data_IF_981982092718
#
_entry.id   IF_981982092718
#
_cell.length_a   1.000
_cell.length_b   1.000
_cell.length_c   1.000
_cell.angle_alpha   90.00
_cell.angle_beta   90.00
_cell.angle_gamma   90.00
#
_symmetry.space_group_name_H-M   'P 1'
#
loop_
_entity.id
_entity.type
_entity.pdbx_description
1 polymer ?
#
# COMPACT_ATOMS: atom_id res chain seq x y z
N UNK A 1 -13.47 29.20 -1.18
CA UNK A 1 -12.58 28.52 -1.08
C UNK A 1 -13.20 27.10 -2.01
N UNK A 2 -12.28 26.60 -3.31
CA UNK A 2 -12.89 25.68 -4.46
C UNK A 2 -12.46 24.05 -3.60
N UNK A 3 -13.56 23.35 -3.09
CA UNK A 3 -13.31 21.93 -2.72
C UNK A 3 -12.60 21.52 -3.97
N UNK A 4 -10.92 20.71 -3.92
CA UNK A 4 -10.05 20.03 -4.97
C UNK A 4 -10.88 18.69 -5.60
N UNK A 5 -11.56 18.23 -4.75
CA UNK A 5 -12.06 16.68 -4.64
C UNK A 5 -13.44 16.66 -5.79
N UNK A 6 -13.83 17.44 -5.33
CA UNK A 6 -14.98 17.48 -6.28
C UNK A 6 -15.12 18.62 -7.62
N UNK A 7 -14.26 18.96 -7.94
CA UNK A 7 -13.59 19.43 -9.11
C UNK A 7 -12.53 18.57 -9.61
N UNK A 8 -11.96 17.60 -9.32
CA UNK A 8 -10.75 16.60 -9.94
C UNK A 8 -11.63 15.13 -9.73
N UNK A 9 -13.01 14.86 -8.85
CA UNK A 9 -13.66 13.91 -9.68
C UNK A 9 -14.59 14.06 -10.82
N UNK A 10 -14.91 15.50 -11.27
CA UNK A 10 -15.91 15.68 -12.20
C UNK A 10 -15.31 16.03 -13.27
N UNK A 11 -13.89 16.61 -13.30
CA UNK A 11 -13.17 17.41 -14.16
C UNK A 11 -12.14 15.94 -14.96
N UNK A 12 -11.94 15.04 -13.88
CA UNK A 12 -11.17 14.15 -14.73
C UNK A 12 -11.37 12.56 -14.32
N UNK A 13 -11.69 12.83 -13.16
CA UNK A 13 -11.90 10.66 -12.75
C UNK A 13 -12.87 10.26 -13.49
N UNK A 14 -14.24 11.20 -13.07
CA UNK A 14 -15.63 10.32 -14.11
C UNK A 14 -15.74 10.21 -15.52
N UNK A 15 -15.39 11.13 -15.98
CA UNK A 15 -15.10 10.89 -17.95
C UNK A 15 -13.91 9.69 -17.60
N UNK A 16 -13.09 9.80 -17.21
CA UNK A 16 -11.87 8.35 -17.38
C UNK A 16 -12.59 7.14 -16.85
N UNK A 17 -12.94 7.21 -15.71
CA UNK A 17 -13.59 5.82 -15.33
C UNK A 17 -14.95 5.33 -16.40
N UNK A 18 -15.35 6.34 -16.70
CA UNK A 18 -17.08 5.57 -18.02
C UNK A 18 -16.00 5.21 -19.15
N UNK A 19 -15.15 6.12 -19.42
CA UNK A 19 -13.97 5.21 -21.01
C UNK A 19 -14.00 4.18 -20.26
N UNK A 20 -12.81 4.15 -19.37
CA UNK A 20 -12.46 2.34 -18.81
C UNK A 20 -13.79 1.81 -18.42
N UNK A 21 -14.65 1.85 -18.21
CA UNK A 21 -16.00 0.80 -18.09
C UNK A 21 -16.79 0.18 -19.54
N UNK A 22 -16.65 1.84 -20.45
CA UNK A 22 -17.22 1.04 -21.42
C UNK A 22 -16.08 0.76 -22.58
N UNK A 23 -14.86 0.43 -22.33
CA UNK A 23 -13.95 -0.72 -22.91
C UNK A 23 -13.75 -2.16 -21.87
N UNK A 24 -14.85 -2.27 -20.77
CA UNK A 24 -14.85 -3.28 -20.42
C UNK A 24 -13.88 -3.46 -19.06
N UNK A 25 -12.97 -2.83 -18.96
CA UNK A 25 -12.22 -2.80 -17.71
C UNK A 25 -12.73 -2.77 -16.15
N UNK A 26 -12.64 -3.24 -15.27
CA UNK A 26 -13.05 -2.88 -13.87
C UNK A 26 -12.25 -2.53 -12.67
N UNK A 27 -11.01 -2.17 -13.17
CA UNK A 27 -9.92 -1.98 -12.18
C UNK A 27 -9.00 -1.09 -13.41
N UNK A 28 -7.75 -0.44 -13.31
CA UNK A 28 -6.67 0.52 -14.22
C UNK A 28 -5.74 0.58 -13.26
N UNK A 29 -4.04 0.06 -13.88
CA UNK A 29 -3.06 1.15 -13.35
C UNK A 29 -2.47 2.19 -13.43
N UNK A 30 -2.66 3.66 -13.01
CA UNK A 30 -2.04 4.65 -13.31
C UNK A 30 -0.83 4.71 -12.98
N UNK A 31 -0.40 5.29 -14.28
CA UNK A 31 1.36 6.09 -14.05
C UNK A 31 0.98 7.24 -13.92
N UNK A 32 0.72 8.11 -12.58
CA UNK A 32 0.53 9.97 -12.32
C UNK A 32 2.35 10.18 -12.75
N UNK A 33 2.06 11.36 -13.64
CA UNK A 33 3.32 12.05 -13.76
C UNK A 33 3.06 13.37 -12.92
N UNK A 34 4.30 14.07 -12.73
CA UNK A 34 4.46 14.88 -11.67
C UNK A 34 3.43 15.37 -11.11
N UNK A 35 3.17 16.72 -10.94
CA UNK A 35 2.06 17.05 -9.60
C UNK A 35 0.66 16.05 -9.76
N UNK A 36 0.76 15.62 -10.70
CA UNK A 36 -0.88 14.52 -10.84
C UNK A 36 -0.71 13.41 -9.52
N UNK A 37 0.60 12.94 -9.33
CA UNK A 37 0.57 12.26 -8.44
C UNK A 37 0.59 12.89 -6.75
N UNK A 38 0.39 13.39 -6.49
CA UNK A 38 0.30 14.63 -5.12
C UNK A 38 -1.70 14.46 -4.94
N UNK A 39 -2.32 14.16 -6.08
CA UNK A 39 -3.66 14.24 -5.93
C UNK A 39 -4.80 13.00 -5.60
N UNK A 40 -5.35 12.78 -4.81
CA UNK A 40 -5.90 11.60 -4.62
C UNK A 40 -6.88 11.34 -5.32
N UNK A 41 -5.90 11.13 -7.12
CA UNK A 41 -6.84 10.21 -8.01
C UNK A 41 -7.76 9.41 -8.02
N UNK A 42 -7.65 8.37 -6.81
CA UNK A 42 -8.93 7.27 -6.02
C UNK A 42 -9.94 7.93 -5.36
N UNK A 43 -9.51 8.81 -4.50
CA UNK A 43 -10.77 9.10 -3.38
C UNK A 43 -12.12 9.63 -3.93
N UNK A 44 -12.21 10.09 -5.24
CA UNK A 44 -13.34 10.76 -6.35
C UNK A 44 -14.24 9.15 -6.42
N UNK A 45 -13.88 7.98 -6.65
CA UNK A 45 -14.62 6.65 -7.37
C UNK A 45 -14.36 6.00 -6.61
N UNK A 46 -15.28 4.64 -7.05
CA UNK A 46 -15.42 3.26 -6.56
C UNK A 46 -14.81 2.72 -7.43
N UNK A 47 -13.93 2.89 -8.54
CA UNK A 47 -13.24 2.40 -9.60
C UNK A 47 -11.77 1.85 -8.88
N UNK A 48 -11.63 0.74 -9.15
CA UNK A 48 -10.31 0.50 -8.52
C UNK A 48 -8.83 0.75 -9.24
N UNK A 49 -8.50 1.77 -8.59
CA UNK A 49 -7.45 1.83 -9.37
C UNK A 49 -5.70 1.59 -8.25
N UNK A 50 -4.61 1.24 -9.60
CA UNK A 50 -3.58 1.24 -8.18
C UNK A 50 -2.40 2.16 -9.12
N UNK A 51 -1.52 2.51 -8.94
CA UNK A 51 -0.33 4.10 -9.16
C UNK A 51 0.81 3.15 -8.79
N UNK A 52 1.74 2.92 -10.16
CA UNK A 52 2.96 3.04 -10.61
C UNK A 52 3.67 3.94 -11.28
N UNK A 53 5.17 4.15 -10.87
CA UNK A 53 5.85 5.06 -11.21
C UNK A 53 6.36 5.29 -12.65
N UNK A 54 6.56 4.30 -13.14
CA UNK A 54 6.63 4.40 -14.62
C UNK A 54 6.25 2.06 -14.90
N UNK A 55 6.04 2.27 -15.77
CA UNK A 55 5.50 0.87 -16.73
C UNK A 55 6.85 -0.04 -16.87
N UNK A 56 7.81 0.41 -16.49
CA UNK A 56 9.22 -0.79 -16.46
C UNK A 56 9.36 -1.28 -15.09
N UNK A 57 8.76 -0.18 -13.83
CA UNK A 57 8.29 -0.78 -12.82
C UNK A 57 7.52 -1.48 -12.60
N UNK A 58 6.33 -1.63 -13.20
CA UNK A 58 5.25 -2.49 -13.26
C UNK A 58 5.71 -3.46 -13.89
N UNK A 59 5.92 -3.45 -14.84
CA UNK A 59 6.54 -4.97 -15.51
C UNK A 59 7.44 -5.98 -15.05
N UNK A 60 8.40 -5.16 -13.68
CA UNK A 60 9.09 -5.55 -13.24
C UNK A 60 8.63 -6.21 -11.96
N UNK A 61 7.74 -5.59 -11.02
CA UNK A 61 7.42 -5.80 -10.13
C UNK A 61 6.37 -7.09 -10.30
N UNK A 62 5.43 -7.33 -11.47
CA UNK A 62 4.17 -8.27 -12.23
C UNK A 62 5.25 -9.44 -12.36
N UNK A 63 7.07 -9.43 -12.84
CA UNK A 63 7.55 -10.38 -12.94
C UNK A 63 7.75 -11.59 -11.71
N UNK A 64 8.35 -10.53 -10.71
CA UNK A 64 8.84 -10.75 -9.24
C UNK A 64 7.71 -11.14 -8.74
N UNK A 65 6.51 -10.38 -8.87
CA UNK A 65 5.19 -11.52 -8.00
C UNK A 65 5.02 -12.50 -8.43
N UNK A 66 4.99 -12.66 -9.79
CA UNK A 66 4.34 -14.14 -10.44
C UNK A 66 4.96 -15.73 -9.78
N UNK A 67 5.60 -15.93 -9.11
CA UNK A 67 6.19 -16.77 -8.25
C UNK A 67 5.62 -17.27 -7.34
N UNK A 68 4.50 -16.04 -6.44
CA UNK A 68 3.51 -16.38 -5.30
C UNK A 68 2.37 -16.43 -5.62
N UNK A 69 1.51 -16.11 -6.93
CA UNK A 69 0.31 -16.36 -7.38
C UNK A 69 -0.46 -17.99 -6.80
N UNK A 70 0.06 -18.63 -6.47
CA UNK A 70 -0.03 -19.73 -6.08
C UNK A 70 0.49 -20.48 -4.87
N UNK A 71 1.33 -19.57 -4.42
CA UNK A 71 1.74 -19.37 -2.98
C UNK A 71 1.15 -19.78 -2.01
N UNK A 72 1.09 -20.96 -1.16
CA UNK A 72 0.04 -20.54 0.42
C UNK A 72 0.53 -19.32 1.05
N UNK A 73 -0.45 -18.57 1.19
CA UNK A 73 -0.71 -16.92 2.18
C UNK A 73 0.35 -17.30 3.42
N UNK A 74 1.41 -16.29 3.67
CA UNK A 74 2.47 -16.18 4.68
C UNK A 74 2.31 -14.40 4.80
N UNK A 75 2.16 -14.41 6.32
CA UNK A 75 1.53 -13.02 7.01
C UNK A 75 3.50 -13.03 7.90
N UNK A 76 4.15 -11.83 7.32
CA UNK A 76 4.96 -10.90 8.32
C UNK A 76 4.25 -9.57 8.88
N UNK A 77 3.77 -9.47 10.23
CA UNK A 77 2.84 -8.78 10.70
C UNK A 77 4.37 -8.03 11.78
N UNK A 78 4.33 -6.62 11.70
CA UNK A 78 4.98 -5.74 12.27
C UNK A 78 3.84 -4.59 13.06
N UNK A 79 4.20 -4.83 14.86
CA UNK A 79 3.15 -3.94 15.01
C UNK A 79 4.35 -2.97 16.31
N UNK A 80 3.56 -1.06 16.51
CA UNK A 80 4.33 -0.58 16.71
C UNK A 80 5.83 -0.83 17.58
N UNK A 81 6.88 -1.11 16.38
CA UNK A 81 8.57 -0.54 16.66
C UNK A 81 8.92 0.47 17.47
N UNK A 82 9.61 0.30 18.58
CA UNK A 82 9.50 1.53 19.27
C UNK A 82 10.43 2.04 18.77
N UNK A 83 10.37 3.71 19.13
CA UNK A 83 11.15 4.80 18.53
C UNK A 83 11.32 6.06 19.94
N UNK A 84 12.48 6.31 20.00
CA UNK A 84 13.15 7.25 21.20
C UNK A 84 12.15 8.34 20.87
N UNK A 85 11.34 8.67 20.05
CA UNK A 85 11.10 10.06 19.61
C UNK A 85 9.85 10.13 18.96
N UNK A 86 8.79 8.87 19.26
CA UNK A 86 7.45 8.84 18.91
C UNK A 86 6.62 7.97 19.85
N UNK A 87 5.62 8.46 20.29
CA UNK A 87 4.53 8.06 21.30
C UNK A 87 4.16 6.72 20.41
N UNK A 88 4.21 5.57 21.85
CA UNK A 88 3.45 4.37 21.56
C UNK A 88 2.27 4.19 20.42
N UNK A 89 1.77 3.20 19.36
CA UNK A 89 1.10 3.07 18.93
C UNK A 89 0.09 1.84 19.86
N UNK A 90 -0.42 2.27 20.85
CA UNK A 90 -0.82 0.85 21.46
C UNK A 90 -1.48 -0.09 20.81
N UNK A 91 -2.36 0.01 20.19
CA UNK A 91 -2.66 -0.64 18.98
C UNK A 91 -2.54 -1.57 17.52
N UNK A 92 -0.94 -1.02 17.68
CA UNK A 92 -0.37 -1.73 16.73
C UNK A 92 -0.21 -3.37 16.68
N UNK A 93 -0.02 -3.99 17.62
CA UNK A 93 -0.03 -5.08 18.07
C UNK A 93 -1.50 -5.82 17.88
N UNK A 94 -2.16 -5.26 18.58
CA UNK A 94 -3.19 -5.75 18.27
C UNK A 94 -3.89 -5.73 16.76
N UNK A 95 -3.74 -5.12 16.30
CA UNK A 95 -4.31 -5.07 14.66
C UNK A 95 -3.46 -6.01 13.88
N UNK A 96 -2.07 -5.89 13.98
CA UNK A 96 -1.20 -7.10 13.44
C UNK A 96 -2.01 -8.91 13.92
N UNK A 97 -2.03 -8.71 14.93
CA UNK A 97 -2.79 -10.03 15.52
C UNK A 97 -3.91 -10.23 15.36
N UNK A 98 -5.11 -9.60 15.12
CA UNK A 98 -6.13 -9.16 14.22
C UNK A 98 -6.22 -10.04 12.83
N UNK A 99 -4.85 -9.47 11.94
CA UNK A 99 -4.94 -9.36 10.54
C UNK A 99 -4.25 -10.95 10.43
N UNK A 100 -3.12 -11.31 11.25
CA UNK A 100 -2.94 -12.44 11.48
C UNK A 100 -3.54 -13.59 11.49
N UNK A 101 -4.67 -13.78 12.28
CA UNK A 101 -5.40 -14.67 11.91
C UNK A 101 -6.05 -15.07 10.81
N UNK A 102 -6.14 -14.55 9.29
CA UNK A 102 -6.37 -14.73 8.34
C UNK A 102 -5.82 -15.29 7.59
N UNK A 103 -4.46 -15.59 8.15
CA UNK A 103 -3.27 -16.05 7.30
C UNK A 103 -3.32 -17.89 8.06
N UNK A 104 -2.57 -18.62 7.36
CA UNK A 104 -2.45 -19.59 7.55
C UNK A 104 -0.60 -20.09 8.11
N UNK A 105 -0.02 -19.21 8.05
CA UNK A 105 0.80 -18.91 8.25
C UNK A 105 1.78 -17.83 8.35
N UNK A 106 1.99 -17.38 10.05
CA UNK A 106 2.18 -15.90 10.95
C UNK A 106 3.24 -16.09 11.03
N UNK A 107 4.01 -14.60 10.81
CA UNK A 107 5.32 -14.03 12.44
C UNK A 107 4.58 -12.99 12.63
N UNK A 108 4.80 -12.37 13.95
CA UNK A 108 4.70 -10.69 14.29
C UNK A 108 6.25 -10.69 14.95
N UNK A 109 6.23 -9.15 14.49
CA UNK A 109 7.14 -8.65 15.09
C UNK A 109 6.87 -7.44 15.84
N UNK A 110 6.77 -6.97 17.05
CA UNK A 110 5.84 -5.69 18.19
C UNK A 110 6.82 -4.96 18.76
N UNK A 111 7.11 -4.32 18.58
CA UNK A 111 8.00 -3.06 20.10
C UNK A 111 9.21 -3.22 19.96
N UNK A 112 9.96 -3.99 20.58
CA UNK A 112 11.20 -3.75 20.79
C UNK A 112 11.68 -4.71 20.01
N UNK A 113 11.34 -6.22 19.56
CA UNK A 113 11.40 -7.01 18.73
C UNK A 113 11.71 -6.36 17.36
N UNK A 114 10.48 -5.57 16.74
CA UNK A 114 10.38 -5.09 15.18
C UNK A 114 11.61 -3.88 14.94
N UNK A 115 13.14 -4.75 15.18
CA UNK A 115 13.88 -4.17 14.66
C UNK A 115 14.14 -4.19 13.57
N UNK A 116 14.49 -3.27 12.75
CA UNK A 116 14.93 -3.32 11.11
C UNK A 116 15.90 -4.55 10.88
N UNK A 117 16.85 -5.56 11.46
CA UNK A 117 17.46 -6.15 11.69
C UNK A 117 16.66 -7.59 11.49
N UNK A 118 15.73 -7.67 12.42
CA UNK A 118 14.82 -8.62 12.76
C UNK A 118 13.38 -9.02 11.58
N UNK A 119 13.52 -7.69 11.15
CA UNK A 119 12.19 -7.59 10.06
C UNK A 119 13.00 -8.30 8.73
N UNK A 120 14.32 -7.19 8.20
CA UNK A 120 14.91 -7.94 7.36
C UNK A 120 14.99 -9.00 7.05
N UNK A 121 15.39 -9.98 8.50
CA UNK A 121 16.00 -11.70 8.40
C UNK A 121 14.35 -12.56 7.77
N UNK A 122 13.09 -11.89 8.55
CA UNK A 122 11.99 -12.17 8.10
C UNK A 122 11.11 -11.88 7.00
N UNK A 123 11.56 -11.23 6.25
CA UNK A 123 11.32 -10.64 5.21
C UNK A 123 11.09 -12.24 4.13
N UNK A 124 12.01 -13.08 3.79
CA UNK A 124 12.31 -14.16 3.24
C UNK A 124 11.07 -15.06 3.06
N UNK A 125 10.60 -15.25 1.90
CA UNK A 125 9.47 -16.56 1.48
C UNK A 125 7.84 -15.58 1.97
N UNK A 126 7.48 -14.45 2.66
CA UNK A 126 6.26 -13.98 3.30
C UNK A 126 5.69 -13.20 1.54
N UNK A 127 4.45 -13.96 1.39
CA UNK A 127 3.43 -13.54 0.77
C UNK A 127 3.01 -12.20 1.04
N UNK A 128 2.82 -11.85 2.04
CA UNK A 128 2.42 -10.37 2.59
C UNK A 128 3.28 -10.27 3.95
N UNK A 129 3.43 -8.16 4.03
CA UNK A 129 3.91 -7.80 4.93
C UNK A 129 2.62 -6.67 5.66
N UNK A 130 2.57 -6.48 6.94
CA UNK A 130 1.59 -5.91 7.34
C UNK A 130 2.16 -5.12 8.45
N UNK A 131 2.21 -3.39 7.97
CA UNK A 131 3.36 -2.73 9.01
C UNK A 131 1.95 -1.98 10.08
N UNK A 132 2.18 -2.11 10.96
CA UNK A 132 0.83 -0.89 12.14
C UNK A 132 2.10 -0.37 12.44
N UNK A 133 2.60 0.58 12.25
CA UNK A 133 3.52 1.94 12.60
C UNK A 133 3.41 3.49 12.49
N UNK A 134 3.96 3.69 12.73
CA UNK A 134 4.49 5.01 12.14
C UNK A 134 5.35 4.80 10.94
N UNK A 135 4.42 6.58 9.62
CA UNK A 135 5.47 5.85 8.41
C UNK A 135 6.02 7.85 8.59
N UNK A 136 7.22 7.71 7.62
CA UNK A 136 7.83 8.53 7.28
C UNK A 136 7.36 9.62 6.08
N UNK A 137 6.77 10.77 5.56
CA UNK A 137 6.47 11.64 4.61
C UNK A 137 7.21 12.74 4.80
N UNK A 138 8.41 12.84 4.13
CA UNK A 138 8.99 13.97 3.27
C UNK A 138 8.38 14.86 2.06
N UNK A 139 8.20 16.19 2.30
CA UNK A 139 7.67 17.42 1.75
C UNK A 139 8.99 17.15 0.42
N UNK A 140 9.98 17.10 0.53
CA UNK A 140 11.17 17.78 -0.37
C UNK A 140 11.21 16.21 -1.27
N UNK A 141 10.86 14.64 -0.66
CA UNK A 141 11.58 14.02 -1.21
C UNK A 141 9.86 13.00 -1.67
N UNK A 142 8.79 14.04 -2.17
CA UNK A 142 7.35 13.09 -1.93
C UNK A 142 7.83 11.98 -2.95
N UNK A 143 7.28 10.85 -2.70
CA UNK A 143 7.45 9.43 -3.40
C UNK A 143 6.89 8.99 -4.79
#
# INVERSE_FOLDING_TARGET
>A
MIEILPLLSQRLITPLVKRLKQLGHSQAVLIPMDTLNLLPLHAGTDFTFSFVPSARLLQTALHKTQPYADAPLSLLGIGNPTAKDQNPLEYGPAEVAAIAALFPKQQLLCEDAATRAAVLTALDDKTHIHFSCHGLFDMDEPP
#
